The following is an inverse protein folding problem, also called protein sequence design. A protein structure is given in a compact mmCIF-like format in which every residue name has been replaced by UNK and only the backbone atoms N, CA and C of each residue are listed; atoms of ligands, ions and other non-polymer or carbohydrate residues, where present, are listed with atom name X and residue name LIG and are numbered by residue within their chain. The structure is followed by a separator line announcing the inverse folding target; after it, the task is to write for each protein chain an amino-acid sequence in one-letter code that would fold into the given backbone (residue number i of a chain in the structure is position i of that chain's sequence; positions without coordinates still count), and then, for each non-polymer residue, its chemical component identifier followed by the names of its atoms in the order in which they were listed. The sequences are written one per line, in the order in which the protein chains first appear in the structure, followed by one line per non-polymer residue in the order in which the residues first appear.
data_IF_415398364053
#
_entry.id   IF_415398364053
#
_cell.length_a   1.000
_cell.length_b   1.000
_cell.length_c   1.000
_cell.angle_alpha   90.00
_cell.angle_beta   90.00
_cell.angle_gamma   90.00
#
_symmetry.space_group_name_H-M   'P 1'
#
loop_
_entity.id
_entity.type
_entity.pdbx_description
1 polymer ?
#
# COMPACT_ATOMS: atom_id res chain seq x y z
N UNK A 1 25.97 -11.08 -2.47
CA UNK A 1 24.51 -10.97 -2.39
C UNK A 1 23.72 -10.87 -3.57
N UNK A 2 22.78 -10.82 -3.01
CA UNK A 2 21.29 -10.58 -4.61
C UNK A 2 21.17 -9.32 -4.87
N UNK A 3 20.71 -8.72 -6.11
CA UNK A 3 20.40 -7.46 -6.55
C UNK A 3 19.34 -7.00 -6.19
N UNK A 4 19.44 -6.25 -5.51
CA UNK A 4 17.94 -5.51 -5.82
C UNK A 4 17.36 -4.12 -6.43
N UNK A 5 18.58 -3.95 -7.80
CA UNK A 5 18.51 -3.13 -8.87
C UNK A 5 17.33 -3.98 -9.86
N UNK A 6 16.15 -2.25 -9.50
CA UNK A 6 14.85 -2.45 -10.85
C UNK A 6 15.15 -1.35 -11.95
N UNK A 7 14.25 -2.13 -12.52
CA UNK A 7 14.05 -0.85 -14.39
C UNK A 7 12.07 -0.53 -14.33
N UNK A 8 11.85 0.41 -14.54
CA UNK A 8 10.69 0.63 -14.63
C UNK A 8 10.73 1.93 -15.78
N UNK A 9 10.37 1.61 -16.70
CA UNK A 9 9.88 2.39 -18.22
C UNK A 9 11.50 3.10 -18.35
N UNK A 10 11.96 3.02 -18.12
CA UNK A 10 13.49 3.54 -19.02
C UNK A 10 14.17 3.62 -17.41
N UNK A 11 13.57 3.78 -16.62
CA UNK A 11 14.68 4.24 -15.09
C UNK A 11 15.08 3.40 -14.23
N UNK A 12 16.36 3.30 -13.82
CA UNK A 12 17.00 2.27 -12.75
C UNK A 12 16.69 2.84 -11.71
N UNK A 13 16.72 1.87 -10.65
CA UNK A 13 16.65 2.06 -9.45
C UNK A 13 17.34 1.23 -8.12
N UNK A 14 18.44 1.80 -7.41
CA UNK A 14 18.98 0.50 -7.09
C UNK A 14 18.80 -0.32 -6.19
N UNK A 15 17.07 -0.46 -5.82
CA UNK A 15 16.52 -1.00 -5.19
C UNK A 15 15.12 -0.60 -5.28
N UNK A 16 13.66 -1.09 -5.36
CA UNK A 16 12.20 -1.16 -4.82
C UNK A 16 11.38 -0.25 -4.70
N UNK A 17 12.40 0.27 -3.59
CA UNK A 17 11.43 0.87 -2.25
C UNK A 17 11.41 2.41 -2.45
N UNK A 18 10.45 2.99 -2.75
CA UNK A 18 10.02 3.96 -2.73
C UNK A 18 9.30 4.97 -1.32
N UNK A 19 10.43 6.21 -1.11
CA UNK A 19 9.11 7.08 -0.07
C UNK A 19 8.11 7.33 -0.71
N UNK A 20 6.71 7.35 -0.25
CA UNK A 20 5.70 7.64 -1.06
C UNK A 20 5.27 9.18 -1.01
N UNK A 21 4.74 9.75 -1.77
CA UNK A 21 4.16 11.24 -1.47
C UNK A 21 3.17 11.24 -0.29
N UNK A 22 4.22 11.51 0.73
CA UNK A 22 3.08 12.21 2.13
C UNK A 22 3.97 13.03 2.86
N UNK A 23 3.66 13.07 4.41
CA UNK A 23 4.98 14.07 5.07
C UNK A 23 6.14 13.87 4.52
N UNK A 24 6.61 12.61 4.87
CA UNK A 24 8.33 12.17 4.78
C UNK A 24 8.29 13.36 3.28
N UNK A 25 8.12 13.13 2.42
CA UNK A 25 8.58 13.87 1.10
C UNK A 25 8.03 15.23 0.50
N UNK A 26 7.59 16.23 1.85
CA UNK A 26 7.17 17.40 1.55
C UNK A 26 7.67 18.33 1.19
N UNK A 27 9.40 18.42 1.19
CA UNK A 27 10.06 19.30 0.61
C UNK A 27 11.36 18.51 0.53
N UNK A 28 12.72 18.94 -0.57
CA UNK A 28 13.82 19.04 -0.63
C UNK A 28 14.91 18.01 0.50
N UNK A 29 14.20 18.46 2.10
CA UNK A 29 15.00 17.96 2.84
C UNK A 29 14.18 16.75 3.30
N UNK A 30 13.32 16.66 3.12
CA UNK A 30 12.44 15.11 3.23
C UNK A 30 12.93 13.69 2.45
N UNK A 31 12.85 14.48 0.98
CA UNK A 31 13.47 13.93 -0.69
C UNK A 31 14.89 13.43 0.02
N UNK A 32 15.78 14.10 0.32
CA UNK A 32 17.41 13.63 0.90
C UNK A 32 17.40 12.65 1.85
N UNK A 33 16.14 12.88 3.21
CA UNK A 33 16.18 12.22 3.73
C UNK A 33 15.70 10.71 3.28
N UNK A 34 14.77 10.52 2.44
CA UNK A 34 14.16 9.24 1.59
C UNK A 34 15.42 8.87 1.29
N UNK A 35 16.45 9.45 0.50
CA UNK A 35 17.41 8.84 -0.65
C UNK A 35 18.63 8.28 0.30
N UNK A 36 18.89 9.26 1.68
CA UNK A 36 20.12 8.87 2.69
C UNK A 36 19.45 7.68 3.30
N UNK A 37 18.19 8.04 3.56
CA UNK A 37 17.94 6.44 4.81
C UNK A 37 17.77 4.98 3.64
N UNK A 38 18.11 4.77 2.73
CA UNK A 38 17.95 3.55 1.64
C UNK A 38 16.63 3.60 0.72
N UNK A 39 16.03 4.36 0.50
CA UNK A 39 15.17 4.68 -0.61
C UNK A 39 15.64 4.38 -1.71
N UNK A 40 15.13 3.32 -2.93
CA UNK A 40 15.83 3.75 -4.34
C UNK A 40 15.43 5.02 -5.54
N UNK A 41 14.13 5.32 -4.79
CA UNK A 41 14.01 6.87 -5.33
C UNK A 41 12.39 7.36 -4.13
N UNK A 42 12.31 8.63 -4.47
CA UNK A 42 11.42 9.56 -3.66
C UNK A 42 9.97 9.83 -4.39
N UNK A 43 8.73 9.79 -3.78
CA UNK A 43 7.62 10.27 -4.88
C UNK A 43 7.43 12.08 -3.80
N UNK A 44 8.18 12.72 -4.37
CA UNK A 44 7.41 14.12 -3.64
C UNK A 44 6.00 14.53 -3.32
N UNK A 45 5.90 15.23 -2.58
CA UNK A 45 4.67 15.43 -1.89
C UNK A 45 3.86 16.56 -3.10
N UNK A 46 2.50 15.41 -3.42
CA UNK A 46 1.48 16.35 -4.83
C UNK A 46 1.64 17.97 -5.19
N UNK A 47 2.21 18.26 -5.76
CA UNK A 47 1.85 19.77 -6.25
C UNK A 47 0.02 19.42 -6.30
N UNK A 48 -0.83 20.61 -6.09
CA UNK A 48 -2.47 20.33 -6.26
C UNK A 48 -2.42 22.27 -7.00
N UNK A 49 -2.59 21.72 -8.34
CA UNK A 49 -2.67 23.37 -8.91
C UNK A 49 -1.96 24.47 -8.53
N UNK A 50 -2.69 25.46 -8.79
CA UNK A 50 -2.52 26.84 -7.74
C UNK A 50 -3.17 27.08 -6.61
N UNK A 51 -3.78 26.36 -6.30
CA UNK A 51 -3.92 26.19 -4.96
C UNK A 51 -2.89 26.48 -3.65
N UNK A 52 -1.67 26.07 -3.93
CA UNK A 52 -1.04 26.78 -3.01
C UNK A 52 -0.76 27.64 -2.78
N UNK A 53 -1.46 28.70 -4.13
CA UNK A 53 -1.35 30.20 -3.71
C UNK A 53 -2.79 30.69 -2.54
N UNK A 54 -3.68 29.61 -2.36
CA UNK A 54 -4.43 29.96 -1.40
C UNK A 54 -4.19 30.17 -0.19
N UNK A 55 -2.94 29.63 0.07
CA UNK A 55 -2.31 29.87 1.94
C UNK A 55 -2.49 28.82 2.45
N UNK A 56 -3.78 27.79 1.97
CA UNK A 56 -4.12 26.86 2.84
C UNK A 56 -2.79 25.73 3.89
N UNK A 57 -3.21 25.97 4.83
CA UNK A 57 -2.47 25.66 6.29
C UNK A 57 -2.88 23.79 6.74
N UNK A 58 -2.45 23.50 6.52
CA UNK A 58 -2.68 22.01 6.97
C UNK A 58 -2.75 22.39 8.60
N UNK A 59 -4.47 21.49 8.67
CA UNK A 59 -4.85 21.53 10.24
C UNK A 59 -3.96 20.96 11.10
N UNK A 60 -3.65 21.35 12.58
CA UNK A 60 -2.48 21.20 13.67
C UNK A 60 -3.85 20.63 14.78
N UNK A 61 -3.25 19.41 15.23
CA UNK A 61 -2.52 18.21 14.77
C UNK A 61 -3.58 17.72 13.70
N UNK A 62 -2.57 17.05 12.30
CA UNK A 62 -3.28 16.36 11.47
C UNK A 62 -3.26 14.84 11.25
N UNK A 63 -2.73 14.34 12.34
CA UNK A 63 -2.43 12.79 12.38
C UNK A 63 -2.93 12.61 13.68
N UNK A 64 -3.93 11.39 13.66
CA UNK A 64 -4.11 10.35 14.95
C UNK A 64 -3.90 8.70 14.48
N UNK A 65 -3.06 8.47 15.75
CA UNK A 65 -2.67 6.87 15.37
C UNK A 65 -3.92 6.64 16.35
N UNK A 66 -4.89 5.34 15.37
CA UNK A 66 -5.85 4.44 16.04
C UNK A 66 -4.80 3.06 16.81
N UNK A 67 -4.52 2.93 18.11
CA UNK A 67 -4.22 1.37 18.50
C UNK A 67 -5.19 0.77 19.21
N UNK A 68 -6.02 -0.30 18.14
CA UNK A 68 -6.79 -0.89 18.33
C UNK A 68 -6.88 -1.82 19.39
N UNK A 69 -5.29 -2.28 19.90
CA UNK A 69 -5.38 -2.94 20.68
C UNK A 69 -6.17 -2.51 22.71
N UNK A 70 -5.87 -1.09 22.21
CA UNK A 70 -6.31 -0.51 23.57
C UNK A 70 -7.70 -0.24 23.51
N UNK A 71 -8.71 -0.63 22.39
CA UNK A 71 -10.08 -0.52 22.36
C UNK A 71 -10.69 -0.94 23.26
N UNK A 72 -11.72 -0.40 23.85
CA UNK A 72 -12.53 -1.23 25.03
C UNK A 72 -13.61 -2.25 24.35
N UNK A 73 -12.96 -3.28 24.69
CA UNK A 73 -13.69 -4.55 24.43
C UNK A 73 -12.57 -5.55 23.29
N UNK A 74 -11.37 -5.28 23.04
CA UNK A 74 -10.69 -5.77 22.23
C UNK A 74 -10.24 -6.77 22.35
N UNK A 75 -10.27 -7.93 21.94
CA UNK A 75 -9.99 -9.47 22.86
C UNK A 75 -8.48 -9.44 22.84
N UNK A 76 -7.62 -9.79 23.62
CA UNK A 76 -6.02 -9.62 24.12
C UNK A 76 -5.50 -10.75 23.50
N UNK A 77 -6.27 -11.87 23.02
CA UNK A 77 -5.75 -13.38 22.33
C UNK A 77 -5.46 -12.57 20.70
N UNK A 78 -6.24 -11.46 20.04
CA UNK A 78 -6.16 -10.58 18.74
C UNK A 78 -4.84 -10.34 18.70
N UNK A 79 -4.25 -9.86 17.47
CA UNK A 79 -3.38 -9.56 16.93
C UNK A 79 -3.79 -7.76 17.18
N UNK A 80 -1.93 -7.37 17.53
CA UNK A 80 -2.39 -6.02 17.78
C UNK A 80 -2.57 -5.35 16.01
N UNK A 81 -3.44 -4.70 16.10
CA UNK A 81 -3.98 -3.48 14.84
C UNK A 81 -3.78 -1.79 14.92
N UNK A 82 -3.31 -1.22 14.09
CA UNK A 82 -3.23 0.12 13.82
C UNK A 82 -3.74 0.78 12.67
N UNK A 83 -4.07 2.01 12.89
CA UNK A 83 -4.40 2.91 12.19
C UNK A 83 -3.73 4.01 12.17
N UNK A 84 -3.08 4.69 11.27
CA UNK A 84 -2.91 6.21 11.13
C UNK A 84 -3.96 6.86 10.36
N UNK A 85 -4.80 7.70 10.75
CA UNK A 85 -5.03 8.57 10.43
C UNK A 85 -4.56 9.98 10.07
N UNK A 86 -4.91 10.58 8.94
CA UNK A 86 -4.30 12.02 8.36
C UNK A 86 -4.92 12.96 7.76
N UNK A 87 -5.15 14.12 8.08
CA UNK A 87 -5.92 15.10 6.64
C UNK A 87 -4.22 15.73 5.86
N UNK A 88 -3.81 15.27 5.46
CA UNK A 88 -3.13 15.59 4.56
C UNK A 88 -3.71 15.91 3.26
N UNK A 89 -3.89 17.08 2.68
CA UNK A 89 -4.12 17.71 1.29
C UNK A 89 -2.41 17.39 0.35
N UNK A 90 -2.18 18.13 -0.60
CA UNK A 90 -1.25 18.39 -1.29
C UNK A 90 -0.14 19.15 -0.70
N UNK A 91 0.99 19.70 -1.28
CA UNK A 91 2.15 20.66 -1.57
C UNK A 91 1.52 21.61 -0.57
N UNK A 92 1.95 22.91 0.13
CA UNK A 92 1.75 24.30 0.13
C UNK A 92 2.76 24.53 -0.99
N UNK A 93 3.18 24.49 -1.47
CA UNK A 93 4.11 25.36 -2.75
C UNK A 93 3.17 25.62 -3.74
N UNK A 94 3.48 26.59 -4.35
CA UNK A 94 3.12 27.52 -5.55
C UNK A 94 4.16 26.65 -6.88
N UNK A 95 3.18 26.86 -7.75
CA UNK A 95 4.04 26.00 -8.76
C UNK A 95 6.35 26.16 -8.85
N UNK A 96 6.20 27.67 -9.00
CA UNK A 96 7.39 28.13 -9.32
C UNK A 96 8.23 27.55 -7.78
N UNK A 97 7.65 27.06 -6.72
CA UNK A 97 8.26 27.42 -5.25
C UNK A 97 8.65 25.58 -5.14
N UNK A 98 7.38 25.01 -6.16
CA UNK A 98 7.48 22.95 -5.92
C UNK A 98 8.59 23.02 -7.26
N UNK A 99 8.80 23.49 -7.83
CA UNK A 99 9.58 23.32 -9.20
C UNK A 99 11.26 23.84 -9.15
N UNK A 100 11.53 24.54 -8.15
CA UNK A 100 12.67 25.09 -7.27
C UNK A 100 12.92 23.64 -6.05
N UNK A 101 12.21 23.31 -5.63
CA UNK A 101 12.49 22.32 -4.41
C UNK A 101 12.95 21.05 -5.03
N UNK A 102 12.25 20.77 -6.34
CA UNK A 102 12.21 19.53 -6.80
C UNK A 102 13.67 19.71 -7.40
N UNK A 103 14.40 20.60 -8.19
CA UNK A 103 15.51 20.96 -8.58
C UNK A 103 16.22 20.61 -7.55
N UNK A 104 16.30 21.46 -6.53
CA UNK A 104 16.96 21.52 -4.76
C UNK A 104 17.46 19.78 -4.50
N UNK A 105 16.37 19.05 -4.59
CA UNK A 105 16.20 17.94 -4.61
C UNK A 105 16.96 17.11 -5.15
N UNK A 106 17.17 16.93 -6.59
CA UNK A 106 17.91 16.53 -7.03
C UNK A 106 19.47 17.05 -7.10
N UNK A 107 19.53 18.38 -6.99
CA UNK A 107 20.89 18.60 -6.74
C UNK A 107 21.64 18.10 -5.30
N UNK A 108 21.22 18.28 -4.17
CA UNK A 108 21.81 17.26 -2.91
C UNK A 108 21.61 15.86 -3.18
N UNK A 109 20.84 15.53 -4.28
CA UNK A 109 20.97 13.73 -4.21
C UNK A 109 21.55 13.27 -5.08
N UNK A 110 22.09 13.72 -6.51
CA UNK A 110 22.94 13.35 -7.20
C UNK A 110 21.88 12.20 -8.43
N UNK A 111 23.20 11.30 -8.38
CA UNK A 111 22.21 10.24 -9.11
C UNK A 111 22.71 9.01 -8.11
N UNK A 112 22.82 9.03 -6.54
CA UNK A 112 22.16 8.27 -5.80
C UNK A 112 20.98 8.11 -5.33
N UNK A 113 20.02 8.68 -6.06
CA UNK A 113 18.65 8.32 -6.04
C UNK A 113 18.03 8.97 -6.97
N UNK A 114 16.56 8.30 -7.10
CA UNK A 114 15.49 8.53 -8.28
C UNK A 114 14.38 9.81 -7.41
N UNK A 115 13.99 11.28 -8.04
CA UNK A 115 13.69 11.58 -7.83
C UNK A 115 12.50 12.27 -8.66
N UNK A 116 11.13 12.05 -7.87
CA UNK A 116 9.68 11.64 -8.48
C UNK A 116 9.06 12.91 -8.13
N UNK A 117 8.71 13.75 -9.26
CA UNK A 117 7.55 14.78 -9.06
C UNK A 117 6.42 14.24 -9.42
N UNK A 118 5.47 14.71 -8.20
CA UNK A 118 3.90 14.55 -8.41
C UNK A 118 2.63 15.43 -8.58
N UNK A 119 1.99 15.71 -9.50
CA UNK A 119 1.28 16.56 -9.50
C UNK A 119 -0.26 15.98 -9.94
N UNK A 120 -0.93 17.04 -9.12
CA UNK A 120 -2.74 16.91 -9.25
C UNK A 120 -3.25 18.14 -9.98
N UNK A 121 -3.84 18.21 -10.96
CA UNK A 121 -4.45 19.48 -11.27
C UNK A 121 -6.09 19.33 -11.09
N UNK A 122 -6.79 20.29 -11.33
CA UNK A 122 -7.97 20.97 -11.01
C UNK A 122 -8.67 20.96 -12.50
N UNK A 123 -7.75 21.39 -13.24
CA UNK A 123 -8.53 21.21 -15.16
C UNK A 123 -7.78 20.92 -15.79
N UNK A 124 -7.96 21.04 -17.15
CA UNK A 124 -7.04 20.19 -18.46
C UNK A 124 -6.02 21.16 -18.56
N UNK A 125 -6.46 22.76 -17.97
CA UNK A 125 -5.07 23.71 -18.54
C UNK A 125 -3.76 23.80 -17.77
N UNK A 126 -4.54 23.21 -16.09
CA UNK A 126 -3.52 22.84 -14.94
C UNK A 126 -2.80 21.53 -15.21
N UNK A 127 -3.07 20.72 -15.84
CA UNK A 127 -2.55 19.71 -16.29
C UNK A 127 -1.80 20.32 -17.24
N UNK A 128 -2.21 20.83 -18.16
CA UNK A 128 -1.27 21.57 -19.43
C UNK A 128 0.13 22.13 -18.96
N UNK A 129 -0.14 22.99 -18.01
CA UNK A 129 0.87 23.73 -17.94
C UNK A 129 1.87 23.36 -16.67
N UNK A 130 1.51 22.63 -15.45
CA UNK A 130 2.47 21.67 -14.91
C UNK A 130 3.37 20.94 -15.25
N UNK A 131 2.31 20.30 -16.63
CA UNK A 131 3.29 19.35 -17.58
C UNK A 131 4.37 19.90 -18.56
N UNK A 132 4.38 21.35 -18.81
CA UNK A 132 5.25 21.79 -19.09
C UNK A 132 6.32 21.88 -18.72
N UNK A 133 5.83 22.58 -17.18
CA UNK A 133 6.81 23.48 -16.00
C UNK A 133 7.57 21.98 -15.42
N UNK A 134 6.73 21.24 -15.36
CA UNK A 134 7.77 20.29 -14.66
C UNK A 134 9.03 19.22 -15.72
N UNK A 135 8.26 19.35 -17.33
CA UNK A 135 9.64 19.12 -18.18
C UNK A 135 10.90 19.86 -17.61
N UNK A 136 10.90 21.23 -17.52
CA UNK A 136 11.78 22.28 -17.57
C UNK A 136 12.63 21.77 -15.85
N UNK A 137 12.10 20.91 -15.31
CA UNK A 137 12.63 20.41 -13.60
C UNK A 137 13.76 19.21 -14.27
N UNK A 138 14.69 19.24 -13.21
CA UNK A 138 15.47 17.70 -12.90
C UNK A 138 15.03 16.68 -12.19
N UNK A 139 13.84 16.82 -12.26
CA UNK A 139 12.84 15.42 -12.03
C UNK A 139 13.60 14.26 -12.64
N UNK A 140 13.55 13.13 -12.60
CA UNK A 140 13.88 11.78 -13.01
C UNK A 140 12.34 11.23 -13.56
N UNK A 141 11.01 11.54 -12.83
CA UNK A 141 10.35 11.03 -13.43
C UNK A 141 8.99 11.84 -12.90
N UNK A 142 7.77 11.17 -13.65
CA UNK A 142 6.55 12.39 -12.75
C UNK A 142 5.34 11.54 -12.54
N UNK A 143 4.51 11.58 -11.32
CA UNK A 143 3.40 10.70 -11.06
C UNK A 143 2.62 11.83 -11.44
N UNK A 144 1.46 11.26 -11.79
CA UNK A 144 -0.11 11.72 -12.11
C UNK A 144 -0.82 11.58 -11.15
N UNK A 145 -1.10 12.44 -10.38
CA UNK A 145 -1.82 11.98 -8.52
C UNK A 145 -3.03 12.86 -9.06
N UNK A 146 -4.06 11.79 -9.22
CA UNK A 146 -5.64 11.97 -9.67
C UNK A 146 -6.74 11.36 -8.59
N UNK A 147 -5.74 10.76 -7.45
CA UNK A 147 -6.40 10.12 -6.48
C UNK A 147 -6.46 10.40 -5.25
N UNK A 148 -6.36 12.19 -5.29
CA UNK A 148 -6.79 12.53 -3.83
C UNK A 148 -8.12 12.87 -3.26
N UNK A 149 -8.56 12.22 -2.37
CA UNK A 149 -9.86 12.07 -2.04
C UNK A 149 -10.34 13.27 -1.88
N UNK A 150 -9.99 14.27 -1.34
CA UNK A 150 -10.09 15.81 -1.25
C UNK A 150 -10.89 16.77 -2.16
N UNK A 151 -9.93 16.37 -3.58
CA UNK A 151 -10.72 17.26 -4.55
C UNK A 151 -11.97 17.37 -4.99
N UNK A 152 -12.76 16.03 -4.54
CA UNK A 152 -14.28 16.36 -4.61
C UNK A 152 -14.80 17.36 -3.72
N UNK A 153 -14.49 17.16 -2.54
CA UNK A 153 -15.14 17.63 -1.05
C UNK A 153 -14.51 19.48 -1.43
N UNK A 154 -13.72 20.15 -2.58
CA UNK A 154 -13.67 21.00 -2.56
C UNK A 154 -14.39 21.69 -3.97
N UNK A 155 -15.50 20.88 -4.48
CA UNK A 155 -16.02 21.33 -5.28
C UNK A 155 -15.30 20.91 -6.79
N UNK A 156 -14.34 20.53 -7.04
CA UNK A 156 -13.63 19.89 -8.50
C UNK A 156 -13.60 18.57 -8.42
N UNK A 157 -14.65 18.90 -9.84
CA UNK A 157 -14.91 17.51 -10.60
C UNK A 157 -13.30 16.30 -10.94
N UNK A 158 -12.45 16.70 -10.36
CA UNK A 158 -11.21 16.06 -10.73
C UNK A 158 -10.79 15.55 -9.30
N UNK A 159 -9.77 14.52 -9.56
CA UNK A 159 -9.71 13.59 -8.33
C UNK A 159 -10.09 12.26 -8.22
N UNK A 160 -10.38 11.63 -6.60
CA UNK A 160 -10.63 10.40 -6.75
C UNK A 160 -12.02 10.39 -7.36
N UNK A 161 -13.00 11.24 -7.72
CA UNK A 161 -14.17 11.61 -8.26
C UNK A 161 -14.45 11.59 -9.97
N UNK A 162 -13.12 11.78 -10.51
CA UNK A 162 -12.75 11.89 -12.18
C UNK A 162 -12.11 10.79 -12.56
N UNK A 163 -12.54 9.47 -12.15
CA UNK A 163 -12.16 8.09 -12.43
C UNK A 163 -12.24 7.94 -14.07
N UNK A 164 -13.46 8.76 -14.36
CA UNK A 164 -13.66 8.43 -15.53
C UNK A 164 -13.17 9.26 -16.76
N UNK A 165 -12.32 10.58 -15.88
CA UNK A 165 -11.47 11.17 -16.94
C UNK A 165 -9.98 10.71 -17.16
N UNK A 166 -9.53 9.52 -16.62
CA UNK A 166 -8.06 9.50 -15.70
C UNK A 166 -7.87 8.66 -17.35
N UNK A 167 -8.19 8.40 -18.26
CA UNK A 167 -7.79 8.27 -19.43
C UNK A 167 -7.27 9.35 -20.65
N UNK A 168 -8.14 10.59 -20.41
CA UNK A 168 -8.27 11.86 -21.29
C UNK A 168 -7.16 12.47 -20.55
N UNK A 169 -6.76 12.49 -19.30
CA UNK A 169 -5.71 13.37 -18.49
C UNK A 169 -4.66 12.83 -18.89
N UNK A 170 -4.75 11.28 -19.07
CA UNK A 170 -3.12 10.54 -19.63
C UNK A 170 -3.15 10.67 -20.53
N UNK A 171 -3.88 10.86 -21.61
CA UNK A 171 -3.84 10.90 -22.78
C UNK A 171 -3.30 12.51 -23.20
N UNK A 172 -3.65 13.37 -22.53
CA UNK A 172 -3.43 14.61 -22.68
C UNK A 172 -1.84 15.24 -22.38
N UNK A 173 -1.28 14.31 -20.82
CA UNK A 173 -0.28 14.69 -20.36
C UNK A 173 0.99 13.83 -20.62
N UNK A 174 0.94 12.77 -21.66
CA UNK A 174 1.54 11.87 -22.37
C UNK A 174 1.98 12.70 -23.67
N UNK A 175 1.41 13.44 -23.99
CA UNK A 175 1.34 14.29 -25.35
C UNK A 175 2.45 15.51 -24.92
N UNK A 176 2.76 15.37 -23.90
CA UNK A 176 3.45 17.16 -23.66
C UNK A 176 4.53 16.44 -22.51
N UNK A 177 4.66 15.64 -21.67
CA UNK A 177 5.54 14.94 -20.92
C UNK A 177 6.55 14.17 -21.87
N UNK A 178 7.90 14.82 -21.53
CA UNK A 178 9.40 14.59 -21.74
C UNK A 178 9.97 13.56 -21.09
N UNK A 179 9.17 13.32 -20.03
CA UNK A 179 10.12 12.50 -18.72
C UNK A 179 9.35 11.55 -18.71
N UNK A 180 9.38 10.10 -18.02
CA UNK A 180 8.88 9.02 -17.44
C UNK A 180 7.57 9.38 -16.95
N UNK A 181 6.65 8.59 -16.83
CA UNK A 181 5.52 8.81 -15.74
C UNK A 181 4.61 7.95 -15.76
N UNK A 182 4.04 7.81 -14.37
CA UNK A 182 3.10 7.14 -13.57
C UNK A 182 1.50 7.52 -13.34
N UNK A 183 0.79 6.72 -14.05
CA UNK A 183 -1.07 7.72 -13.23
C UNK A 183 -1.06 6.80 -11.98
N UNK A 184 -1.15 7.66 -10.70
CA UNK A 184 -2.05 7.18 -9.47
C UNK A 184 -3.38 6.67 -9.43
N UNK A 185 -3.53 5.58 -9.51
CA UNK A 185 -5.22 5.21 -9.21
C UNK A 185 -5.70 4.83 -8.10
N UNK A 186 -7.25 5.63 -7.85
CA UNK A 186 -7.76 5.63 -6.58
C UNK A 186 -8.03 4.38 -6.03
N UNK A 187 -7.94 3.30 -4.98
CA UNK A 187 -8.62 1.96 -4.95
C UNK A 187 -10.25 2.46 -4.60
N UNK A 188 -10.53 3.21 -4.33
CA UNK A 188 -11.68 3.99 -4.41
C UNK A 188 -12.54 3.49 -5.62
N UNK A 189 -12.32 3.23 -6.49
CA UNK A 189 -12.68 3.14 -7.75
C UNK A 189 -13.59 2.01 -7.73
N UNK A 190 -14.97 1.92 -8.59
CA UNK A 190 -15.55 0.63 -9.28
C UNK A 190 -14.73 -0.75 -9.06
N UNK A 191 -13.45 -0.58 -10.26
CA UNK A 191 -12.43 -1.55 -10.48
C UNK A 191 -11.10 -0.66 -11.16
N UNK A 192 -10.46 -0.60 -10.12
CA UNK A 192 -8.85 -0.29 -10.36
C UNK A 192 -8.12 -0.52 -11.29
N UNK A 193 -8.60 -1.82 -11.73
CA UNK A 193 -7.92 -2.53 -12.96
C UNK A 193 -8.24 -2.44 -13.68
N UNK A 194 -9.34 -2.14 -13.96
CA UNK A 194 -9.83 -1.58 -15.74
C UNK A 194 -9.58 -0.12 -15.77
N UNK A 195 -9.14 0.32 -15.10
CA UNK A 195 -8.93 2.15 -15.06
C UNK A 195 -7.23 1.89 -15.28
N UNK A 196 -6.34 0.53 -14.98
CA UNK A 196 -5.07 0.82 -15.29
C UNK A 196 -5.30 0.04 -16.53
N UNK A 197 -5.28 -0.53 -16.90
CA UNK A 197 -5.75 -1.32 -18.87
C UNK A 197 -6.33 0.48 -19.34
N UNK A 198 -7.07 1.25 -18.94
CA UNK A 198 -7.53 2.26 -19.94
C UNK A 198 -6.26 3.42 -19.86
N UNK A 199 -5.66 3.81 -18.94
CA UNK A 199 -4.45 4.30 -18.55
C UNK A 199 -3.13 3.95 -19.64
N UNK A 200 -2.95 2.19 -19.13
CA UNK A 200 -2.38 1.89 -20.44
C UNK A 200 -2.37 2.46 -21.64
N UNK A 201 -3.77 2.30 -22.45
CA UNK A 201 -3.95 2.38 -23.41
C UNK A 201 -4.09 3.87 -23.82
N UNK A 202 -4.40 4.89 -22.96
CA UNK A 202 -3.91 6.09 -23.11
C UNK A 202 -2.55 6.63 -22.77
N UNK A 203 -1.50 5.91 -22.91
CA UNK A 203 -0.01 6.23 -23.28
C UNK A 203 0.60 6.24 -21.66
N UNK A 204 0.20 5.98 -20.61
CA UNK A 204 0.99 6.01 -19.04
C UNK A 204 2.36 4.61 -19.27
N UNK A 205 2.94 5.37 -18.60
CA UNK A 205 4.26 4.41 -18.67
C UNK A 205 4.65 3.86 -17.79
N UNK A 206 4.02 3.34 -16.25
CA UNK A 206 3.54 3.02 -15.79
C UNK A 206 2.24 3.35 -14.86
N UNK A 207 1.50 2.36 -14.05
CA UNK A 207 0.43 2.85 -12.85
C UNK A 207 1.09 2.76 -11.45
N UNK A 208 0.50 3.60 -10.66
CA UNK A 208 0.64 3.66 -9.09
C UNK A 208 -0.73 3.09 -8.77
N UNK A 209 -1.04 1.48 -7.83
CA UNK A 209 -2.08 1.08 -7.52
C UNK A 209 -1.97 1.73 -5.48
N UNK A 210 -1.73 2.31 -4.78
CA UNK A 210 -1.30 2.83 -3.99
C UNK A 210 -1.31 3.94 -3.31
N UNK A 211 -2.78 4.32 -3.64
CA UNK A 211 -3.51 5.36 -3.29
C UNK A 211 -4.47 5.27 -1.85
N UNK A 212 -4.03 5.58 -0.98
CA UNK A 212 -4.52 5.27 0.53
C UNK A 212 -6.78 5.57 0.31
N UNK A 213 -7.00 4.80 1.09
CA UNK A 213 -8.51 4.81 1.45
C UNK A 213 -8.56 6.16 2.33
N UNK A 214 -9.87 6.26 2.35
CA UNK A 214 -10.32 7.79 3.55
C UNK A 214 -11.13 7.44 4.37
N UNK A 215 -11.46 7.89 5.14
CA UNK A 215 -11.99 7.39 6.48
C UNK A 215 -11.79 8.45 7.63
N UNK A 216 -12.84 8.09 8.84
CA UNK A 216 -13.11 9.39 10.00
C UNK A 216 -13.26 8.32 10.59
N UNK A 217 -13.72 8.51 12.38
CA UNK A 217 -13.64 8.07 13.23
C UNK A 217 -14.58 9.42 14.41
N UNK A 218 -15.82 8.68 15.32
CA UNK A 218 -16.89 9.76 15.82
C UNK A 218 -16.53 9.26 17.50
N UNK A 219 -16.28 10.55 18.54
CA UNK A 219 -16.34 10.57 20.04
C UNK A 219 -17.46 10.46 20.15
N UNK A 220 -17.97 9.27 20.34
CA UNK A 220 -19.43 9.27 21.34
C UNK A 220 -19.82 10.28 22.31
N UNK A 221 -19.13 10.65 22.90
CA UNK A 221 -19.39 11.53 24.02
C UNK A 221 -19.33 13.10 24.09
N UNK A 222 -19.14 13.24 22.96
CA UNK A 222 -18.84 14.53 22.04
C UNK A 222 -19.73 14.70 20.88
N UNK A 223 -20.12 13.63 20.13
CA UNK A 223 -20.72 13.59 18.68
C UNK A 223 -19.53 14.21 18.16
N UNK A 224 -18.43 14.51 17.87
CA UNK A 224 -17.75 15.05 16.68
C UNK A 224 -16.58 14.16 16.31
N UNK A 225 -16.16 14.05 15.24
CA UNK A 225 -14.99 13.54 14.60
C UNK A 225 -13.91 13.56 15.47
N UNK A 226 -13.56 12.61 15.55
CA UNK A 226 -11.85 12.41 16.38
C UNK A 226 -10.73 12.84 15.32
N UNK A 227 -9.82 13.96 15.27
CA UNK A 227 -8.94 14.29 14.87
C UNK A 227 -9.25 15.90 13.80
N UNK A 228 -8.74 15.86 13.06
CA UNK A 228 -9.08 17.20 12.87
C UNK A 228 -10.17 17.83 11.90
N UNK A 229 -11.35 16.77 12.97
CA UNK A 229 -12.88 17.22 12.58
C UNK A 229 -13.15 16.78 10.61
N UNK A 230 -12.87 15.98 9.44
CA UNK A 230 -13.14 16.15 8.42
C UNK A 230 -12.54 14.66 8.31
N UNK A 231 -12.80 14.02 7.15
CA UNK A 231 -12.29 13.09 6.35
C UNK A 231 -10.96 12.84 6.23
N UNK A 232 -10.47 11.93 5.94
CA UNK A 232 -8.75 11.78 6.34
C UNK A 232 -8.57 10.46 5.38
N UNK A 233 -6.94 10.73 5.00
CA UNK A 233 -6.13 9.34 4.88
C UNK A 233 -6.36 8.18 5.89
N UNK A 234 -6.60 7.19 5.54
CA UNK A 234 -6.43 5.91 6.25
C UNK A 234 -5.80 4.65 6.35
N UNK A 235 -4.75 4.44 6.94
CA UNK A 235 -3.32 3.79 6.30
C UNK A 235 -3.15 2.69 7.44
N UNK A 236 -2.85 1.81 7.35
CA UNK A 236 -1.71 0.50 8.20
C UNK A 236 -1.75 -0.60 7.62
N UNK A 237 -0.74 -1.34 8.13
CA UNK A 237 -0.65 -2.93 7.54
C UNK A 237 -1.67 -3.58 7.49
N UNK A 238 -2.95 -3.77 7.85
CA UNK A 238 -3.96 -4.47 7.92
C UNK A 238 -4.61 -4.35 5.89
N UNK A 239 -4.53 -3.33 5.40
CA UNK A 239 -4.74 -2.79 3.87
C UNK A 239 -3.92 -3.69 2.85
N UNK A 240 -2.45 -4.12 3.19
CA UNK A 240 -1.76 -4.93 2.57
C UNK A 240 -2.56 -6.21 1.60
N UNK A 241 -3.53 -7.08 2.25
CA UNK A 241 -4.46 -7.72 1.22
C UNK A 241 -5.27 -7.36 0.12
N UNK A 242 -5.70 -6.22 0.56
CA UNK A 242 -6.32 -5.18 -0.28
C UNK A 242 -5.96 -4.83 -1.49
N UNK A 243 -4.54 -3.93 -1.78
CA UNK A 243 -3.33 -3.47 -2.25
C UNK A 243 -3.15 -5.13 -3.12
N UNK A 244 -2.41 -5.88 -2.93
CA UNK A 244 -1.66 -7.37 -3.03
C UNK A 244 -2.85 -7.90 -3.76
N UNK A 245 -4.31 -8.03 -3.89
CA UNK A 245 -5.38 -8.25 -4.68
C UNK A 245 -5.23 -7.48 -6.38
N UNK A 246 -5.19 -6.14 -6.04
CA UNK A 246 -5.16 -5.33 -7.07
C UNK A 246 -4.51 -5.13 -7.99
N UNK A 247 -2.87 -5.02 -7.32
CA UNK A 247 -1.59 -5.58 -8.12
C UNK A 247 -1.47 -7.00 -8.81
N UNK A 248 -2.00 -7.95 -8.16
CA UNK A 248 -2.02 -9.64 -8.84
C UNK A 248 -3.00 -9.45 -10.11
N UNK A 249 -4.33 -8.76 -9.87
CA UNK A 249 -5.06 -8.73 -10.74
C UNK A 249 -4.58 -7.49 -12.00
N UNK A 250 -4.22 -6.55 -11.68
CA UNK A 250 -3.65 -5.45 -13.26
C UNK A 250 -2.34 -6.49 -13.43
N UNK A 251 -1.36 -6.99 -12.83
CA UNK A 251 -0.52 -7.30 -13.45
C UNK A 251 -0.67 -8.86 -14.45
N UNK A 252 -1.87 -9.40 -14.22
CA UNK A 252 -2.19 -10.30 -15.29
C UNK A 252 -3.15 -9.24 -16.51
N UNK A 253 -3.01 -8.17 -16.93
CA UNK A 253 -4.13 -7.24 -17.34
C UNK A 253 -3.42 -6.59 -18.44
N UNK A 254 -2.00 -5.73 -17.72
CA UNK A 254 -1.10 -4.85 -18.25
C UNK A 254 0.63 -4.90 -18.57
N UNK A 255 1.01 -4.64 -19.45
CA UNK A 255 2.77 -4.71 -19.46
C UNK A 255 3.36 -3.55 -19.06
N UNK A 256 2.88 -2.86 -18.62
CA UNK A 256 3.66 -1.59 -17.92
C UNK A 256 3.96 -2.06 -16.64
N UNK A 257 5.18 -1.56 -16.14
CA UNK A 257 5.08 -1.44 -14.42
C UNK A 257 4.39 -1.35 -13.36
N UNK A 258 4.05 -1.99 -12.52
CA UNK A 258 3.27 -1.39 -11.29
C UNK A 258 3.86 -0.93 -10.11
N UNK A 259 3.64 0.19 -9.71
CA UNK A 259 4.14 1.20 -8.24
C UNK A 259 2.83 0.20 -7.13
N UNK A 260 3.08 -0.70 -6.24
CA UNK A 260 2.14 -0.95 -5.31
C UNK A 260 2.62 -0.48 -3.75
N UNK A 261 1.58 -0.42 -2.42
CA UNK A 261 2.02 0.42 -1.45
C UNK A 261 1.01 0.28 -0.47
N UNK A 262 -0.01 -0.05 -0.59
CA UNK A 262 -0.94 -0.26 0.24
C UNK A 262 -0.34 -1.06 1.78
N UNK A 263 -0.81 -0.62 2.80
CA UNK A 263 -0.42 -1.53 3.76
C UNK A 263 1.35 -2.11 4.46
N UNK A 264 2.17 -1.16 3.28
CA UNK A 264 3.59 -1.31 3.46
C UNK A 264 3.89 -1.29 4.67
N UNK A 265 4.59 -2.15 6.04
CA UNK A 265 5.32 -2.20 6.76
C UNK A 265 6.40 -2.38 7.42
N UNK A 266 6.49 -3.61 6.81
CA UNK A 266 7.62 -4.55 6.82
C UNK A 266 8.66 -4.61 5.52
N UNK A 267 9.85 -5.38 5.00
CA UNK A 267 10.38 -5.92 4.10
C UNK A 267 9.84 -6.83 3.39
N UNK A 268 9.22 -7.98 4.29
CA UNK A 268 8.27 -9.27 3.14
C UNK A 268 7.00 -8.46 2.73
N UNK A 269 6.67 -7.04 3.24
CA UNK A 269 5.33 -7.05 2.37
C UNK A 269 5.60 -6.35 0.93
N UNK A 270 7.29 -5.66 0.99
CA UNK A 270 7.72 -5.43 -0.43
C UNK A 270 7.86 -6.93 -1.42
N UNK A 271 8.40 -7.93 -0.65
CA UNK A 271 8.85 -9.16 -1.29
C UNK A 271 7.23 -9.94 -1.66
N UNK A 272 6.19 -9.83 -0.61
CA UNK A 272 4.97 -10.31 -1.47
C UNK A 272 4.04 -8.99 -2.41
N UNK A 273 4.37 -8.22 -2.38
CA UNK A 273 4.23 -7.44 -3.60
C UNK A 273 4.66 -7.70 -4.70
N UNK A 274 6.32 -7.92 -5.00
CA UNK A 274 7.24 -7.81 -5.93
C UNK A 274 6.69 -9.45 -6.52
N UNK A 275 6.29 -10.93 -5.72
CA UNK A 275 6.04 -11.52 -6.13
C UNK A 275 4.49 -12.05 -6.93
N UNK A 276 3.61 -10.76 -6.61
CA UNK A 276 2.68 -10.47 -7.07
C UNK A 276 2.42 -9.58 -8.22
N UNK A 277 3.84 -9.19 -8.99
CA UNK A 277 3.88 -8.19 -9.96
C UNK A 277 4.66 -6.88 -9.84
N UNK A 278 4.34 -6.52 -8.91
CA UNK A 278 5.13 -4.80 -8.69
C UNK A 278 6.48 -5.09 -9.12
N UNK A 279 6.71 -3.94 -9.73
CA UNK A 279 8.12 -3.19 -9.99
C UNK A 279 8.68 -2.71 -8.75
N UNK A 280 7.79 -1.46 -8.69
CA UNK A 280 8.30 -0.48 -7.16
C UNK A 280 7.38 -0.70 -6.35
N UNK A 281 7.94 -0.40 -4.77
CA UNK A 281 7.01 -0.72 -3.68
C UNK A 281 7.06 0.65 -2.90
N UNK A 282 6.04 1.63 -2.64
CA UNK A 282 6.05 2.76 -2.10
C UNK A 282 5.60 2.42 -0.40
N UNK A 283 6.22 3.00 0.25
CA UNK A 283 5.85 3.35 1.97
C UNK A 283 5.90 4.51 2.47
N UNK A 284 4.46 5.20 3.27
CA UNK A 284 4.10 6.44 3.20
C UNK A 284 4.41 5.81 5.21
N UNK A 285 3.18 5.52 5.90
CA UNK A 285 2.84 5.14 7.17
C UNK A 285 4.13 4.55 7.72
N UNK A 286 4.57 3.62 7.10
CA UNK A 286 5.65 2.48 7.54
C UNK A 286 7.41 3.68 7.83
N UNK A 287 7.42 4.52 6.88
CA UNK A 287 8.19 5.35 6.97
C UNK A 287 8.12 6.54 7.82
N UNK A 288 6.94 6.91 8.08
CA UNK A 288 6.20 7.92 8.65
C UNK A 288 6.60 7.69 10.50
N UNK A 289 6.09 6.62 10.74
CA UNK A 289 6.27 5.99 12.03
C UNK A 289 7.72 4.80 12.76
N UNK A 290 8.62 4.58 11.55
CA UNK A 290 9.78 4.30 11.46
C UNK A 290 10.77 4.81 11.50
N UNK A 291 10.70 5.74 11.08
CA UNK A 291 11.92 6.64 10.25
C UNK A 291 12.14 6.48 9.46
N UNK A 292 12.96 7.60 8.38
CA UNK A 292 13.77 6.61 7.40
C UNK A 292 14.33 5.92 7.41
N UNK A 293 15.48 5.78 7.97
CA UNK A 293 16.75 4.20 7.93
C UNK A 293 15.80 3.16 8.04
N UNK A 294 14.66 2.82 7.92
CA UNK A 294 14.06 1.80 7.95
C UNK A 294 14.02 1.18 6.26
N UNK A 295 14.22 1.61 5.42
CA UNK A 295 14.01 1.80 3.70
C UNK A 295 15.51 0.92 3.81
N UNK A 296 16.78 1.11 4.81
CA UNK A 296 18.14 0.64 4.56
C UNK A 296 17.92 -0.81 5.22
N UNK A 297 17.30 -0.74 6.45
CA UNK A 297 17.30 -1.90 7.20
C UNK A 297 16.32 -3.04 6.22
N UNK A 298 15.04 -2.35 5.06
CA UNK A 298 14.39 -3.22 4.47
C UNK A 298 15.36 -4.01 3.92
N UNK A 299 15.91 -3.28 2.67
CA UNK A 299 16.93 -3.59 1.92
C UNK A 299 18.04 -4.75 2.03
N UNK A 300 18.37 -4.40 3.75
CA UNK A 300 19.59 -5.34 3.82
C UNK A 300 18.75 -6.55 4.06
N UNK A 301 17.63 -6.52 4.53
CA UNK A 301 16.88 -7.76 5.22
C UNK A 301 16.31 -8.70 3.79
N UNK A 302 16.31 -7.99 2.95
CA UNK A 302 15.24 -8.78 1.11
C UNK A 302 16.89 -8.88 0.69
N UNK A 303 18.13 -8.45 0.99
CA UNK A 303 18.80 -9.33 0.14
C UNK A 303 19.40 -10.29 0.70
N UNK A 304 19.16 -10.87 2.34
CA UNK A 304 19.96 -11.74 3.00
C UNK A 304 18.81 -12.47 2.67
N UNK A 305 17.70 -12.16 2.39
CA UNK A 305 16.42 -13.82 2.42
C UNK A 305 16.56 -13.90 1.15
N UNK A 306 16.69 -12.93 0.09
CA UNK A 306 17.08 -13.54 -1.23
C UNK A 306 18.12 -14.52 -1.82
N UNK A 307 19.41 -14.41 -1.06
CA UNK A 307 20.49 -14.80 -0.70
C UNK A 307 20.51 -16.52 -0.34
N UNK A 308 19.78 -16.27 1.04
CA UNK A 308 18.96 -17.66 1.50
C UNK A 308 17.93 -18.59 0.78
N UNK A 309 17.71 -17.94 -0.48
CA UNK A 309 16.68 -18.43 -1.14
C UNK A 309 17.26 -19.00 -2.46
N UNK A 310 18.86 -18.70 -2.76
CA UNK A 310 18.85 -18.74 -3.68
C UNK A 310 18.85 -17.92 -4.72
N UNK A 311 18.50 -17.02 -4.65
CA UNK A 311 17.84 -15.70 -5.80
C UNK A 311 18.80 -15.16 -5.80
N UNK A 312 19.15 -14.45 -7.68
CA UNK A 312 20.47 -13.54 -7.55
C UNK A 312 19.78 -12.33 -7.75
N UNK A 313 18.72 -11.90 -7.80
CA UNK A 313 17.74 -10.71 -8.19
C UNK A 313 16.58 -10.51 -7.83
N UNK A 314 16.35 -9.36 -6.88
CA UNK A 314 14.39 -9.54 -7.13
C UNK A 314 13.76 -9.56 -8.31
N UNK A 315 14.57 -9.53 -9.16
CA UNK A 315 13.53 -9.83 -10.84
C UNK A 315 13.31 -10.93 -10.33
N UNK A 316 13.71 -12.19 -10.57
CA UNK A 316 13.42 -13.62 -10.22
C UNK A 316 12.26 -13.94 -10.00
N UNK A 317 11.98 -13.12 -8.89
CA UNK A 317 10.98 -13.75 -8.30
C UNK A 317 9.81 -12.33 -8.58
N UNK A 318 9.59 -11.68 -9.24
CA UNK A 318 8.73 -11.07 -9.58
C UNK A 318 7.22 -12.12 -10.70
N UNK A 319 6.17 -11.69 -9.94
CA UNK A 319 5.05 -12.73 -10.26
C UNK A 319 5.43 -14.38 -10.13
N UNK A 320 6.22 -14.45 -9.57
CA UNK A 320 6.25 -15.79 -9.25
C UNK A 320 4.67 -16.58 -8.97
N UNK A 321 4.21 -15.88 -7.91
CA UNK A 321 3.07 -16.15 -7.11
C UNK A 321 2.00 -16.45 -7.79
N UNK A 322 1.86 -15.62 -9.29
CA UNK A 322 0.48 -15.03 -9.89
C UNK A 322 -0.31 -17.02 -10.23
N UNK A 323 0.55 -17.28 -10.82
CA UNK A 323 -0.03 -18.99 -11.17
C UNK A 323 -0.87 -19.76 -10.15
N UNK A 324 0.00 -19.58 -9.41
CA UNK A 324 -0.77 -20.38 -7.69
C UNK A 324 -1.65 -19.37 -7.48
N UNK A 325 -2.43 -18.32 -7.93
CA UNK A 325 -3.44 -17.43 -7.59
C UNK A 325 -5.08 -18.20 -8.04
N UNK A 326 -5.50 -18.69 -7.67
CA UNK A 326 -6.50 -19.24 -8.21
C UNK A 326 -7.87 -18.59 -7.94
N UNK A 327 -9.05 -18.73 -9.28
CA UNK A 327 -10.15 -18.16 -9.15
C UNK A 327 -10.93 -19.15 -7.64
N UNK A 328 -12.24 -18.19 -7.14
CA UNK A 328 -13.31 -18.68 -6.11
C UNK A 328 -13.37 -19.79 -6.61
N UNK A 329 -13.49 -20.27 -7.29
CA UNK A 329 -14.58 -21.39 -8.32
C UNK A 329 -13.25 -22.62 -8.42
N UNK A 330 -12.31 -22.22 -8.89
CA UNK A 330 -11.06 -23.19 -8.40
C UNK A 330 -10.57 -23.73 -7.30
N UNK A 331 -11.10 -23.18 -6.21
CA UNK A 331 -11.08 -23.30 -5.10
C UNK A 331 -11.62 -24.75 -4.77
N UNK A 332 -10.63 -25.80 -4.13
CA UNK A 332 -11.45 -27.32 -4.04
C UNK A 332 -12.23 -26.80 -2.39
N UNK A 333 -13.20 -27.72 -2.26
CA UNK A 333 -14.09 -27.32 -1.48
C UNK A 333 -14.54 -28.97 -0.75
N UNK A 334 -13.22 -29.66 -0.70
CA UNK A 334 -13.68 -31.00 -0.29
C UNK A 334 -13.93 -30.53 1.95
N UNK A 335 -14.71 -31.40 2.02
CA UNK A 335 -14.60 -31.39 3.18
C UNK A 335 -14.62 -33.00 4.41
N UNK A 336 -14.25 -33.94 3.47
CA UNK A 336 -13.98 -35.14 3.91
C UNK A 336 -12.40 -35.16 4.65
N UNK A 337 -12.52 -35.55 6.08
CA UNK A 337 -11.22 -35.29 6.82
C UNK A 337 -10.86 -34.35 7.28
N UNK A 338 -11.01 -33.02 6.87
CA UNK A 338 -10.55 -31.99 7.28
C UNK A 338 -11.47 -31.59 8.77
N UNK A 339 -11.06 -31.63 9.73
CA UNK A 339 -11.66 -31.13 11.07
C UNK A 339 -10.33 -30.55 11.95
N UNK A 340 -10.30 -29.79 12.90
CA UNK A 340 -9.83 -29.73 14.02
C UNK A 340 -9.03 -30.35 14.99
N UNK A 341 -7.97 -30.61 15.29
CA UNK A 341 -6.79 -31.44 16.61
C UNK A 341 -6.80 -30.19 17.07
N UNK A 342 -6.44 -31.06 18.61
CA UNK A 342 -6.28 -29.85 19.45
C UNK A 342 -4.47 -31.06 19.97
N UNK A 343 -3.42 -29.77 20.19
CA UNK A 343 -2.52 -30.52 21.28
C UNK A 343 -2.47 -29.76 22.65
N UNK A 344 -2.81 -30.96 23.31
CA UNK A 344 -3.37 -30.86 24.83
C UNK A 344 -1.57 -30.81 25.70
N UNK A 345 -1.09 -30.66 25.19
CA UNK A 345 0.48 -29.74 25.87
C UNK A 345 0.64 -28.47 25.92
N UNK A 346 0.04 -28.09 24.93
CA UNK A 346 -0.12 -26.79 24.91
C UNK A 346 -1.29 -25.75 25.19
N UNK A 347 -2.57 -26.87 25.56
CA UNK A 347 -3.78 -26.24 25.86
C UNK A 347 -4.05 -25.82 26.79
N UNK A 348 -3.98 -24.65 27.32
CA UNK A 348 -4.17 -24.24 28.68
C UNK A 348 -5.67 -24.27 29.11
N UNK A 349 -6.39 -24.72 28.45
CA UNK A 349 -8.13 -25.01 28.97
C UNK A 349 -8.51 -23.50 29.08
N UNK A 350 -8.28 -21.99 27.99
CA UNK A 350 -8.88 -20.91 27.97
C UNK A 350 -10.08 -20.80 27.72
N UNK A 351 -10.79 -21.84 26.73
CA UNK A 351 -12.40 -21.93 25.97
C UNK A 351 -12.99 -21.29 24.95
N UNK A 352 -11.11 -20.09 24.39
CA UNK A 352 -11.82 -19.22 23.51
C UNK A 352 -12.16 -19.76 21.87
N UNK A 353 -11.82 -21.26 21.68
CA UNK A 353 -11.94 -22.21 20.63
C UNK A 353 -13.77 -22.22 20.76
N UNK A 354 -14.02 -22.57 22.16
CA UNK A 354 -15.54 -23.20 22.41
C UNK A 354 -16.77 -21.65 21.83
N UNK A 355 -15.90 -20.82 22.71
CA UNK A 355 -16.78 -19.47 22.35
C UNK A 355 -17.04 -19.08 20.28
N UNK A 356 -15.54 -19.48 20.05
CA UNK A 356 -15.67 -19.37 18.42
C UNK A 356 -16.36 -19.89 17.45
N UNK A 357 -16.91 -21.15 18.27
CA UNK A 357 -16.87 -22.53 17.47
C UNK A 357 -18.61 -22.17 16.82
N UNK A 358 -19.06 -22.20 15.69
CA UNK A 358 -20.27 -21.38 15.30
C UNK A 358 -21.28 -23.03 14.90
N UNK A 359 -20.65 -24.46 15.52
CA UNK A 359 -21.09 -25.96 15.13
C UNK A 359 -20.93 -26.60 16.06
N UNK A 360 -20.78 -25.72 17.07
CA UNK A 360 -21.22 -26.36 18.50
C UNK A 360 -20.07 -27.90 18.81
N UNK A 361 -18.95 -28.00 17.99
CA UNK A 361 -18.09 -29.14 18.02
C UNK A 361 -17.27 -29.06 18.97
N UNK A 362 -16.44 -28.04 19.91
CA UNK A 362 -15.78 -27.81 20.88
C UNK A 362 -16.31 -27.69 22.47
N UNK A 363 -15.59 -28.78 23.32
CA UNK A 363 -15.91 -28.27 24.33
C UNK A 363 -14.67 -28.69 25.37
N UNK A 364 -14.83 -27.65 26.29
CA UNK A 364 -13.54 -27.94 27.58
C UNK A 364 -13.42 -28.64 28.60
N UNK A 365 -13.42 -29.79 28.80
CA UNK A 365 -12.71 -30.80 29.21
C UNK A 365 -11.56 -30.49 30.35
N UNK A 366 -11.75 -31.33 31.19
CA UNK A 366 -10.11 -31.67 32.62
C UNK A 366 -8.57 -31.57 31.29
N UNK A 367 -9.10 -32.65 30.43
CA UNK A 367 -7.65 -33.11 29.54
C UNK A 367 -7.40 -31.60 27.95
N UNK A 368 -8.26 -30.74 27.99
CA UNK A 368 -8.45 -29.44 27.41
C UNK A 368 -9.46 -29.57 26.42
N UNK A 369 -9.32 -28.68 25.19
CA UNK A 369 -10.33 -28.37 24.14
C UNK A 369 -10.51 -29.99 23.68
N UNK A 370 -11.77 -30.60 23.52
CA UNK A 370 -12.45 -31.66 22.99
C UNK A 370 -12.77 -31.43 21.66
N UNK A 371 -12.57 -31.78 20.44
CA UNK A 371 -13.09 -31.70 19.06
C UNK A 371 -13.95 -32.62 18.69
N UNK A 372 -15.62 -32.75 18.32
CA UNK A 372 -16.81 -33.65 18.26
C UNK A 372 -16.00 -33.67 16.66
N UNK A 373 -15.26 -34.32 15.78
CA UNK A 373 -14.71 -34.31 14.45
C UNK A 373 -16.22 -34.55 13.55
N UNK A 374 -17.48 -35.33 13.70
CA UNK A 374 -18.43 -35.36 13.35
C UNK A 374 -18.88 -34.03 13.31
N UNK A 375 -19.08 -33.33 13.77
CA UNK A 375 -19.88 -31.91 14.05
C UNK A 375 -18.49 -30.82 13.45
N UNK A 376 -17.50 -30.76 13.64
CA UNK A 376 -16.56 -29.71 12.89
C UNK A 376 -16.58 -29.72 11.45
N UNK A 377 -16.96 -28.10 10.85
CA UNK A 377 -16.77 -27.89 9.62
C UNK A 377 -15.77 -27.77 9.23
N UNK A 378 -14.46 -27.92 9.94
CA UNK A 378 -13.26 -27.94 9.54
C UNK A 378 -13.20 -26.27 9.19
N UNK A 379 -13.55 -25.09 9.64
CA UNK A 379 -13.58 -23.79 9.25
C UNK A 379 -12.40 -22.83 9.34
N UNK A 380 -11.74 -23.69 10.39
CA UNK A 380 -10.40 -23.01 10.90
C UNK A 380 -10.35 -22.03 11.89
N UNK A 381 -11.42 -21.51 12.52
CA UNK A 381 -11.61 -20.28 13.47
C UNK A 381 -11.08 -20.66 14.89
N UNK A 382 -10.88 -21.99 15.60
CA UNK A 382 -10.30 -22.08 16.92
C UNK A 382 -9.06 -22.38 16.66
N UNK A 383 -8.13 -22.50 15.16
CA UNK A 383 -7.00 -22.33 15.02
C UNK A 383 -6.51 -20.75 15.36
N UNK A 384 -7.32 -20.08 14.71
CA UNK A 384 -6.53 -18.66 14.44
C UNK A 384 -6.92 -17.76 15.88
N UNK A 385 -7.70 -18.06 16.37
CA UNK A 385 -8.05 -17.20 17.84
C UNK A 385 -7.47 -18.41 18.80
N UNK A 386 -6.72 -19.28 18.70
CA UNK A 386 -6.24 -19.47 20.16
C UNK A 386 -4.77 -19.32 20.34
N UNK A 387 -4.70 -18.32 21.52
CA UNK A 387 -3.61 -17.83 21.94
C UNK A 387 -2.47 -18.93 22.49
N UNK A 388 -2.48 -20.00 22.44
CA UNK A 388 -1.35 -21.14 22.50
C UNK A 388 -1.02 -21.68 21.45
N UNK A 389 -1.55 -21.13 20.18
CA UNK A 389 -1.51 -22.03 18.93
C UNK A 389 -1.54 -23.92 18.81
N UNK A 390 -2.25 -24.16 20.83
CA UNK A 390 -2.55 -25.57 20.56
C UNK A 390 -3.76 -26.23 19.43
N UNK A 391 -4.51 -25.52 18.67
CA UNK A 391 -5.47 -25.95 17.65
C UNK A 391 -4.61 -26.41 16.13
N UNK A 392 -4.94 -26.92 15.85
CA UNK A 392 -4.23 -27.76 14.19
C UNK A 392 -5.64 -28.04 13.26
N UNK A 393 -5.35 -28.00 12.21
CA UNK A 393 -6.39 -28.27 11.37
C UNK A 393 -5.82 -30.03 11.05
N UNK A 394 -6.39 -30.73 10.95
CA UNK A 394 -6.56 -32.16 10.53
C UNK A 394 -6.53 -31.71 9.02
N UNK A 395 -5.38 -31.80 7.70
CA UNK A 395 -5.98 -31.68 6.25
C UNK A 395 -5.41 -33.32 6.25
N UNK A 396 -6.26 -33.99 5.49
CA UNK A 396 -5.49 -35.16 4.61
C UNK A 396 -4.55 -35.23 3.84
N UNK A 397 -3.64 -36.05 4.08
CA UNK A 397 -2.36 -35.80 3.06
C UNK A 397 -2.61 -35.53 1.27
N UNK A 398 -2.33 -34.43 0.89
CA UNK A 398 -2.59 -34.55 -0.49
C UNK A 398 -1.54 -35.77 -1.19
N UNK A 399 -2.35 -36.39 -1.23
CA UNK A 399 -1.42 -37.33 -2.49
C UNK A 399 -0.92 -36.31 -3.73
N UNK A 400 0.24 -36.14 -3.69
CA UNK A 400 0.71 -35.50 -4.97
C UNK A 400 0.73 -36.36 -6.07
N UNK A 401 -0.27 -35.44 -6.82
CA UNK A 401 -0.48 -35.81 -8.57
C UNK A 401 0.60 -35.69 -9.15
#
# INVERSE_FOLDING_TARGET
MASLKVKAAGVGFKNPILVGSASPSMNWVGTKKGIEGGAGGVIVKSLFGDLGKLGRTFPRPRFKLYDYKNYPGYPDVLPHAFTLNSLEECSHFGYKDYMKDINKAKEEIGDNGIVMASLSGVSMDEWKTMCKMVNETKADWVELNVSCPFAADMGVKMGAGAVDMLPEITKLCAGILKKPFSVKISPQTTNPVDVAVACEKAGAMAVNMAARLSGFDIDIETARPIGPGAQGGWGGPYLIGYGLKFVAQAAKKINIPIIAGLGVWDWRDIIKYTMVGATLVQSGVGIMLQGYNVSKKWSDNMELWLDNKGYNSINEIRGIALPNILKTAEVERGTEGVYATVDYNRCNHCGVCVRSCFYDAIKVTKMGAVINAKKCDGCGMCMEVCPQDAVKMAVPQRRAK
#
